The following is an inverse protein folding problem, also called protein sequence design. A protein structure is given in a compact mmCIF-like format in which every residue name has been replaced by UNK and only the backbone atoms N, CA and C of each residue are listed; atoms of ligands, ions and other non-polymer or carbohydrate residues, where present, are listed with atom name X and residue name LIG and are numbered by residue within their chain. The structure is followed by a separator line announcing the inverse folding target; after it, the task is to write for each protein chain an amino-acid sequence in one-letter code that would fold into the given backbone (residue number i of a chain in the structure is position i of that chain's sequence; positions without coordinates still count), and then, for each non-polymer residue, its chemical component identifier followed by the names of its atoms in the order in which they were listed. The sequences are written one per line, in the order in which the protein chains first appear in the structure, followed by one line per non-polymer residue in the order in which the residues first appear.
data_IF_141520989116
#
_entry.id   IF_141520989116
#
_cell.length_a   1.000
_cell.length_b   1.000
_cell.length_c   1.000
_cell.angle_alpha   90.00
_cell.angle_beta   90.00
_cell.angle_gamma   90.00
#
_symmetry.space_group_name_H-M   'P 1'
#
loop_
_entity.id
_entity.type
_entity.pdbx_description
1 polymer ?
#
# COMPACT_ATOMS: atom_id res chain seq x y z
N UNK A 1 10.74 -12.09 -19.62
CA UNK A 1 11.21 -13.70 -19.76
C UNK A 1 10.42 -14.31 -18.14
N UNK A 2 9.92 -15.77 -18.85
CA UNK A 2 10.20 -16.70 -17.66
C UNK A 2 11.35 -17.69 -17.86
N UNK A 3 12.31 -17.58 -16.96
CA UNK A 3 13.01 -18.74 -17.08
C UNK A 3 13.04 -19.54 -15.70
N UNK A 4 12.18 -19.66 -15.38
CA UNK A 4 11.77 -20.88 -14.41
C UNK A 4 11.54 -21.63 -15.21
N UNK A 5 11.45 -23.05 -15.83
CA UNK A 5 10.73 -23.79 -15.82
C UNK A 5 10.19 -24.86 -14.89
N UNK A 6 8.87 -24.54 -14.45
CA UNK A 6 8.93 -25.26 -12.99
C UNK A 6 7.84 -26.94 -13.71
N UNK A 7 8.61 -27.59 -13.08
CA UNK A 7 8.07 -29.23 -12.92
C UNK A 7 6.40 -28.69 -13.21
N UNK A 8 5.80 -29.68 -14.65
CA UNK A 8 4.62 -29.55 -14.34
C UNK A 8 3.64 -30.58 -13.62
N UNK A 9 3.78 -30.59 -12.57
CA UNK A 9 2.95 -31.18 -11.36
C UNK A 9 2.94 -29.90 -10.49
N UNK A 10 4.24 -29.24 -10.43
CA UNK A 10 4.11 -28.09 -9.53
C UNK A 10 3.38 -26.66 -9.98
N UNK A 11 3.28 -26.80 -11.73
CA UNK A 11 2.25 -25.77 -12.23
C UNK A 11 0.91 -25.96 -11.65
N UNK A 12 0.60 -27.45 -11.69
CA UNK A 12 -1.11 -27.86 -11.92
C UNK A 12 -1.26 -27.29 -10.26
N UNK A 13 -0.41 -27.58 -8.98
CA UNK A 13 -0.68 -27.38 -7.98
C UNK A 13 -1.02 -25.50 -8.03
N UNK A 14 0.21 -24.65 -8.92
CA UNK A 14 0.05 -22.88 -8.70
C UNK A 14 -0.88 -22.73 -9.71
N UNK A 15 -1.67 -23.55 -10.19
CA UNK A 15 -2.90 -23.00 -10.71
C UNK A 15 -4.53 -23.61 -10.23
N UNK A 16 -4.25 -24.38 -8.80
CA UNK A 16 -5.34 -24.44 -7.91
C UNK A 16 -5.24 -23.43 -7.26
N UNK A 17 -6.37 -22.82 -6.65
CA UNK A 17 -7.33 -22.08 -5.40
C UNK A 17 -7.56 -23.24 -3.93
N UNK A 18 -6.34 -23.77 -3.61
CA UNK A 18 -6.02 -23.85 -2.39
C UNK A 18 -5.71 -23.52 -1.34
N UNK A 19 -6.29 -23.64 0.11
CA UNK A 19 -5.72 -22.63 1.07
C UNK A 19 -3.80 -22.94 1.30
N UNK A 20 -3.54 -22.87 2.45
CA UNK A 20 -2.12 -23.10 3.11
C UNK A 20 -1.92 -24.15 3.76
N UNK A 21 -2.80 -24.68 3.95
CA UNK A 21 -3.22 -25.94 5.09
C UNK A 21 -2.49 -27.21 3.75
N UNK A 22 -3.93 -26.97 2.86
CA UNK A 22 -4.11 -28.03 1.65
C UNK A 22 -2.69 -27.87 0.83
N UNK A 23 -2.34 -26.81 0.65
CA UNK A 23 -0.84 -26.42 -0.55
C UNK A 23 0.13 -27.18 0.16
N UNK A 24 0.57 -27.33 1.57
CA UNK A 24 1.93 -28.08 2.05
C UNK A 24 1.64 -29.44 1.89
N UNK A 25 0.59 -30.27 2.12
CA UNK A 25 0.29 -31.49 2.00
C UNK A 25 -0.32 -31.44 0.35
N UNK A 26 -1.04 -31.30 -0.41
CA UNK A 26 -0.78 -31.14 -1.57
C UNK A 26 0.94 -31.41 -2.68
N UNK A 27 1.71 -30.40 -2.31
CA UNK A 27 3.21 -30.32 -2.29
C UNK A 27 3.81 -31.69 -2.30
N UNK A 28 3.41 -32.05 -0.87
CA UNK A 28 4.42 -32.78 -0.20
C UNK A 28 3.91 -34.23 -0.93
N UNK A 29 2.08 -34.31 -1.53
CA UNK A 29 2.29 -35.76 -2.07
C UNK A 29 2.62 -36.12 -3.49
N UNK A 30 3.41 -34.98 -4.16
CA UNK A 30 3.47 -35.23 -5.31
C UNK A 30 5.41 -36.12 -5.50
N UNK A 31 5.01 -37.04 -6.40
CA UNK A 31 5.44 -38.26 -6.37
C UNK A 31 6.68 -37.45 -6.93
N UNK A 32 7.44 -36.63 -6.72
CA UNK A 32 8.87 -35.79 -7.49
C UNK A 32 10.44 -36.02 -5.99
N UNK A 33 11.45 -36.07 -6.68
CA UNK A 33 12.28 -36.44 -5.88
C UNK A 33 12.66 -34.97 -4.56
N UNK A 34 13.24 -35.29 -3.37
CA UNK A 34 12.59 -34.05 -2.36
C UNK A 34 13.29 -33.14 -2.84
N UNK A 35 14.30 -32.74 -3.86
CA UNK A 35 15.61 -31.58 -4.21
C UNK A 35 15.03 -30.82 -5.63
N UNK A 36 14.40 -31.49 -5.98
CA UNK A 36 13.61 -30.93 -7.17
C UNK A 36 11.99 -30.40 -7.10
N UNK A 37 11.03 -31.32 -5.55
CA UNK A 37 10.41 -30.09 -5.28
C UNK A 37 10.41 -29.19 -4.84
N UNK A 38 11.54 -29.32 -3.76
CA UNK A 38 11.99 -27.59 -2.72
C UNK A 38 12.98 -26.91 -3.91
N UNK A 39 13.41 -27.24 -5.21
CA UNK A 39 13.93 -26.09 -6.05
C UNK A 39 12.76 -25.40 -6.97
N UNK A 40 11.92 -26.30 -7.48
CA UNK A 40 10.60 -25.62 -8.05
C UNK A 40 9.47 -24.82 -6.94
N UNK A 41 9.39 -25.24 -5.98
CA UNK A 41 9.24 -24.64 -5.01
C UNK A 41 9.90 -22.97 -4.86
N UNK A 42 10.78 -22.89 -4.49
CA UNK A 42 12.00 -22.20 -4.53
C UNK A 42 11.59 -20.99 -6.25
N UNK A 43 11.72 -21.73 -7.04
CA UNK A 43 11.78 -20.89 -8.64
C UNK A 43 10.45 -20.01 -8.11
N UNK A 44 9.43 -20.93 -7.65
CA UNK A 44 7.69 -20.18 -7.62
C UNK A 44 7.88 -18.69 -7.00
N UNK A 45 8.28 -19.30 -6.08
CA UNK A 45 8.61 -17.89 -4.88
C UNK A 45 9.47 -16.80 -5.63
N UNK A 46 10.53 -17.23 -6.37
CA UNK A 46 11.08 -16.22 -6.94
C UNK A 46 10.15 -15.16 -8.41
N UNK A 47 9.52 -16.18 -8.91
CA UNK A 47 7.90 -15.58 -10.01
C UNK A 47 7.40 -14.68 -8.92
N UNK A 48 6.94 -15.06 -7.85
CA UNK A 48 6.31 -14.09 -7.04
C UNK A 48 6.61 -12.69 -6.95
N UNK A 49 7.70 -13.14 -5.75
CA UNK A 49 8.86 -11.87 -5.54
C UNK A 49 8.80 -10.73 -7.04
N UNK A 50 8.91 -11.51 -8.11
CA UNK A 50 9.22 -10.32 -9.10
C UNK A 50 8.50 -10.22 -9.75
N UNK A 51 6.69 -10.80 -9.85
CA UNK A 51 5.66 -10.08 -10.15
C UNK A 51 5.10 -8.99 -9.05
N UNK A 52 5.27 -9.32 -7.57
CA UNK A 52 5.26 -8.54 -6.43
C UNK A 52 5.78 -6.64 -6.94
N UNK A 53 6.84 -7.31 -7.21
CA UNK A 53 7.75 -5.64 -7.35
C UNK A 53 7.18 -4.93 -8.60
N UNK A 54 7.04 -5.90 -9.44
CA UNK A 54 6.53 -5.06 -11.29
C UNK A 54 5.23 -4.89 -10.73
N UNK A 55 4.37 -5.08 -9.56
CA UNK A 55 2.66 -4.65 -9.55
C UNK A 55 3.00 -3.66 -8.37
N UNK A 56 3.87 -3.35 -8.02
CA UNK A 56 3.96 -2.38 -7.15
C UNK A 56 4.90 -0.95 -7.88
N UNK A 57 6.01 -1.33 -8.00
CA UNK A 57 5.84 -0.08 -9.68
C UNK A 57 4.86 -0.05 -10.56
N UNK A 58 4.11 -0.42 -10.82
CA UNK A 58 2.81 -0.44 -12.18
C UNK A 58 1.79 0.18 -11.15
N UNK A 59 1.45 0.18 -9.76
CA UNK A 59 0.32 0.91 -8.88
C UNK A 59 1.24 2.27 -8.38
N UNK A 60 2.68 2.52 -7.92
CA UNK A 60 3.04 3.66 -8.14
C UNK A 60 2.69 4.82 -9.37
N UNK A 61 3.57 4.13 -10.38
CA UNK A 61 2.70 4.76 -11.78
C UNK A 61 1.79 5.21 -12.10
N UNK A 62 0.59 4.61 -11.51
CA UNK A 62 -0.35 4.99 -11.81
C UNK A 62 -1.18 5.71 -10.95
N UNK A 63 -1.03 5.69 -10.00
CA UNK A 63 -1.41 6.66 -8.64
C UNK A 63 -0.51 7.59 -8.51
N UNK A 64 0.68 7.89 -9.16
CA UNK A 64 1.25 9.16 -9.67
C UNK A 64 0.67 10.12 -11.08
N UNK A 65 -0.07 9.39 -11.59
CA UNK A 65 -1.04 9.52 -12.74
C UNK A 65 -2.45 10.07 -12.77
N UNK A 66 -2.79 8.91 -11.23
CA UNK A 66 -4.51 9.99 -11.01
C UNK A 66 -3.78 10.84 -10.39
N UNK A 67 -2.68 11.41 -9.75
CA UNK A 67 -2.48 12.47 -8.92
C UNK A 67 -2.41 13.89 -9.81
N UNK A 68 -1.20 13.59 -11.29
CA UNK A 68 -1.46 14.67 -11.82
C UNK A 68 -2.78 15.01 -12.63
N UNK A 69 -3.87 13.95 -12.58
CA UNK A 69 -5.06 14.61 -13.41
C UNK A 69 -5.84 15.35 -12.54
N UNK A 70 -5.37 14.50 -11.20
CA UNK A 70 -6.79 15.46 -10.00
C UNK A 70 -6.11 16.70 -9.43
N UNK A 71 -4.79 17.32 -9.87
CA UNK A 71 -3.86 18.02 -10.20
C UNK A 71 -4.63 19.28 -11.00
N UNK A 72 -4.69 18.67 -12.49
CA UNK A 72 -5.10 19.31 -13.54
C UNK A 72 -6.48 19.90 -13.38
N UNK A 73 -6.68 18.88 -13.04
CA UNK A 73 -8.74 18.84 -12.88
C UNK A 73 -8.82 20.51 -12.08
N UNK A 74 -8.11 20.06 -11.06
CA UNK A 74 -8.39 21.29 -9.78
C UNK A 74 -8.28 23.19 -10.73
N UNK A 75 -6.99 22.81 -10.89
CA UNK A 75 -6.32 24.06 -11.97
C UNK A 75 -6.98 24.45 -13.02
N UNK A 76 -7.63 23.60 -13.69
CA UNK A 76 -8.95 24.07 -14.65
C UNK A 76 -10.31 24.50 -14.12
N UNK A 77 -10.50 23.68 -12.87
CA UNK A 77 -11.67 24.34 -12.01
C UNK A 77 -11.74 25.51 -11.41
N UNK A 78 -10.52 25.76 -10.98
CA UNK A 78 -9.91 27.13 -10.80
C UNK A 78 -9.88 28.22 -11.20
N UNK A 79 -9.58 27.77 -12.68
CA UNK A 79 -9.44 28.72 -13.94
C UNK A 79 -11.34 28.58 -14.32
N UNK A 80 -11.84 27.66 -14.69
CA UNK A 80 -13.67 27.87 -15.12
C UNK A 80 -14.41 29.09 -13.85
N UNK A 81 -13.95 28.85 -12.75
CA UNK A 81 -14.53 29.56 -11.50
C UNK A 81 -13.76 31.12 -11.50
N UNK A 82 -12.21 31.42 -11.64
CA UNK A 82 -11.98 32.58 -11.60
C UNK A 82 -12.44 33.35 -13.30
N UNK A 83 -12.18 32.81 -14.34
CA UNK A 83 -13.08 33.15 -15.29
C UNK A 83 -14.67 33.74 -15.20
N UNK A 84 -15.59 33.27 -14.36
CA UNK A 84 -16.95 33.84 -13.89
C UNK A 84 -16.58 34.58 -13.43
N UNK A 85 -16.11 34.20 -12.21
CA UNK A 85 -16.10 35.93 -11.28
C UNK A 85 -15.75 37.44 -11.76
N UNK A 86 -13.80 37.13 -13.04
CA UNK A 86 -14.10 38.73 -13.54
C UNK A 86 -14.90 38.56 -14.59
N UNK A 87 -15.81 37.75 -14.88
CA UNK A 87 -17.19 38.18 -15.90
C UNK A 87 -17.91 38.87 -14.85
N UNK A 88 -18.17 39.22 -13.94
CA UNK A 88 -19.20 39.63 -13.01
C UNK A 88 -20.30 39.42 -13.02
N UNK A 89 -20.61 37.88 -14.02
CA UNK A 89 -21.77 37.22 -14.04
C UNK A 89 -22.18 36.11 -13.12
N UNK A 90 -22.91 35.82 -12.75
CA UNK A 90 -23.43 34.71 -11.69
C UNK A 90 -23.22 33.13 -11.92
N UNK A 91 -23.30 33.14 -13.63
CA UNK A 91 -23.26 31.80 -13.97
C UNK A 91 -23.50 32.05 -15.69
N UNK A 92 -22.63 31.57 -16.59
CA UNK A 92 -22.71 31.17 -17.71
C UNK A 92 -23.06 29.84 -18.71
N UNK A 93 -23.59 29.91 -19.40
CA UNK A 93 -24.56 29.27 -20.24
C UNK A 93 -23.53 29.24 -21.56
N UNK A 94 -22.71 28.20 -21.70
CA UNK A 94 -22.13 27.28 -23.08
C UNK A 94 -22.70 26.62 -24.00
N UNK A 95 -22.49 26.24 -25.50
CA UNK A 95 -23.36 25.18 -25.65
C UNK A 95 -23.81 24.17 -25.19
N UNK A 96 -22.49 23.76 -24.70
CA UNK A 96 -22.72 22.19 -23.67
C UNK A 96 -23.15 22.44 -22.42
N UNK A 97 -22.52 22.65 -21.54
CA UNK A 97 -22.61 23.13 -20.09
C UNK A 97 -23.05 24.58 -19.68
N UNK A 98 -23.80 24.58 -18.58
CA UNK A 98 -24.14 25.79 -17.16
C UNK A 98 -22.90 25.49 -16.31
N UNK A 99 -22.34 26.65 -16.55
CA UNK A 99 -21.23 27.42 -15.73
C UNK A 99 -21.45 27.81 -14.68
N UNK A 100 -21.47 27.54 -13.07
CA UNK A 100 -21.84 28.31 -11.90
C UNK A 100 -21.23 28.00 -11.07
N UNK A 101 -20.52 28.86 -10.56
CA UNK A 101 -19.63 28.96 -9.21
C UNK A 101 -20.24 28.37 -7.81
N UNK A 102 -19.94 27.73 -7.29
CA UNK A 102 -21.02 27.19 -5.67
C UNK A 102 -19.68 28.17 -4.93
N UNK A 103 -20.41 28.76 -3.48
CA UNK A 103 -19.35 28.54 -2.53
C UNK A 103 -20.35 27.80 -1.39
N UNK A 104 -19.08 26.98 -1.03
CA UNK A 104 -18.60 26.36 -0.41
C UNK A 104 -18.25 27.24 1.48
N UNK A 105 -18.50 26.21 2.05
CA UNK A 105 -17.98 26.98 3.20
C UNK A 105 -16.17 26.89 3.62
N UNK A 106 -16.15 28.31 3.82
CA UNK A 106 -15.09 29.21 3.73
C UNK A 106 -13.88 27.78 4.66
N UNK A 107 -12.67 27.68 3.55
CA UNK A 107 -11.68 26.67 4.35
C UNK A 107 -10.78 27.37 5.68
N UNK A 108 -10.55 26.85 6.42
CA UNK A 108 -10.01 27.50 7.84
C UNK A 108 -8.68 26.89 7.75
N UNK A 109 -7.66 28.11 7.19
CA UNK A 109 -6.47 27.90 6.92
C UNK A 109 -5.29 28.29 8.04
N UNK A 110 -5.12 27.28 8.10
CA UNK A 110 -3.88 27.35 10.22
C UNK A 110 -2.51 27.70 8.96
N UNK A 111 -1.71 28.72 9.10
CA UNK A 111 -0.69 29.75 8.76
C UNK A 111 0.43 28.68 9.90
N UNK A 112 -0.09 28.63 11.10
CA UNK A 112 0.88 28.23 12.03
C UNK A 112 0.09 27.55 13.47
N UNK A 113 0.15 26.54 13.93
CA UNK A 113 -0.38 26.35 14.79
C UNK A 113 -0.43 26.03 16.54
N UNK A 114 1.12 26.72 16.24
CA UNK A 114 1.71 27.59 17.39
C UNK A 114 1.33 29.34 17.76
N UNK A 115 0.63 29.76 17.10
CA UNK A 115 -0.19 31.15 17.15
C UNK A 115 -1.31 30.91 17.61
N UNK A 116 -1.65 29.54 16.99
CA UNK A 116 -3.86 29.45 17.37
C UNK A 116 -3.39 29.33 19.42
N UNK A 117 -4.99 29.99 19.71
CA UNK A 117 -4.84 30.08 20.85
C UNK A 117 -5.23 28.27 21.64
N UNK A 118 -4.72 27.51 23.13
CA UNK A 118 -5.19 26.53 22.98
C UNK A 118 -6.18 25.54 22.94
N UNK A 119 -7.42 26.06 22.98
CA UNK A 119 -8.48 25.97 22.42
C UNK A 119 -9.03 25.38 21.18
N UNK A 120 -8.16 25.40 19.89
CA UNK A 120 -8.09 25.53 18.72
C UNK A 120 -7.14 24.70 18.37
N UNK A 121 -6.47 23.78 19.65
CA UNK A 121 -5.33 22.79 19.45
C UNK A 121 -5.61 21.54 19.98
N UNK A 122 -5.76 20.45 19.15
CA UNK A 122 -5.91 19.22 19.42
C UNK A 122 -4.49 18.26 19.89
N UNK A 123 -3.98 18.01 21.12
CA UNK A 123 -2.89 17.03 21.29
C UNK A 123 -3.02 16.16 21.38
N UNK A 124 -2.33 15.21 20.63
CA UNK A 124 -2.34 14.13 20.39
C UNK A 124 -0.83 13.05 21.36
N UNK A 125 -1.32 12.18 22.40
CA UNK A 125 -0.17 11.75 23.11
C UNK A 125 -0.39 10.41 22.42
N UNK A 126 0.57 9.79 21.67
CA UNK A 126 1.02 8.47 21.37
C UNK A 126 1.93 7.43 22.03
N UNK A 127 0.85 6.73 23.14
CA UNK A 127 1.23 5.98 24.13
C UNK A 127 1.88 4.17 22.84
N UNK A 128 2.52 4.07 22.67
CA UNK A 128 3.35 3.01 22.54
C UNK A 128 4.29 2.42 23.03
N UNK A 129 4.84 0.86 22.54
CA UNK A 129 5.96 0.23 22.81
C UNK A 129 6.93 0.69 22.33
N UNK A 130 7.92 0.62 23.01
CA UNK A 130 9.71 0.44 22.33
C UNK A 130 9.88 -0.97 22.32
N UNK A 131 9.36 -1.14 21.10
CA UNK A 131 9.96 -2.72 20.62
C UNK A 131 11.04 -3.02 20.57
N UNK A 132 12.04 -2.04 20.63
CA UNK A 132 13.87 -1.61 20.37
C UNK A 132 14.34 -2.60 21.87
N UNK A 133 13.70 -1.49 22.73
CA UNK A 133 14.35 -1.62 24.02
C UNK A 133 13.57 -2.75 24.75
N UNK A 134 12.58 -3.12 24.39
CA UNK A 134 12.03 -4.92 24.64
C UNK A 134 12.32 -6.02 24.34
N UNK A 135 12.55 -5.84 23.34
CA UNK A 135 13.73 -6.73 22.05
C UNK A 135 14.86 -7.04 23.09
N UNK A 136 15.89 -6.23 23.00
CA UNK A 136 16.92 -6.32 23.94
C UNK A 136 16.88 -6.34 25.35
N UNK A 137 15.94 -6.06 26.47
CA UNK A 137 16.03 -6.87 27.68
C UNK A 137 15.22 -8.25 28.08
N UNK A 138 14.52 -7.99 26.87
CA UNK A 138 13.53 -9.76 26.77
C UNK A 138 15.37 -10.65 26.32
N UNK A 139 16.06 -10.25 24.83
CA UNK A 139 17.04 -11.19 24.58
C UNK A 139 18.20 -11.02 25.70
N UNK A 140 18.16 -10.28 26.88
CA UNK A 140 19.08 -10.84 27.97
C UNK A 140 18.95 -11.14 29.00
N UNK A 141 17.51 -11.72 28.75
CA UNK A 141 16.75 -12.61 29.96
C UNK A 141 15.92 -12.06 30.97
N UNK A 142 15.51 -10.44 30.63
CA UNK A 142 14.98 -10.08 31.41
C UNK A 142 13.28 -10.09 31.75
N UNK A 143 12.49 -10.12 32.32
CA UNK A 143 11.23 -10.74 32.26
C UNK A 143 10.52 -9.49 32.46
N UNK A 144 9.74 -9.21 31.26
CA UNK A 144 8.94 -7.86 31.47
C UNK A 144 7.47 -8.60 30.93
N UNK A 145 6.50 -8.31 32.28
CA UNK A 145 5.24 -8.62 31.88
C UNK A 145 4.17 -7.88 30.59
N UNK A 146 3.84 -8.77 29.80
CA UNK A 146 3.03 -8.08 28.96
C UNK A 146 4.03 -8.50 27.65
N UNK A 147 4.89 -8.95 27.43
CA UNK A 147 6.50 -8.84 26.16
C UNK A 147 7.02 -10.18 26.38
N UNK A 148 6.81 -11.15 25.03
CA UNK A 148 7.77 -12.06 25.03
C UNK A 148 8.34 -12.06 23.44
N UNK A 149 9.18 -13.16 23.34
CA UNK A 149 10.08 -13.15 22.07
C UNK A 149 9.19 -14.59 21.22
N UNK A 150 9.01 -14.85 20.18
CA UNK A 150 8.29 -15.91 19.36
C UNK A 150 9.66 -16.35 18.54
N UNK A 151 9.75 -17.55 18.34
CA UNK A 151 10.89 -17.71 17.14
C UNK A 151 10.37 -17.74 16.01
N UNK A 152 10.96 -16.59 15.05
CA UNK A 152 10.61 -15.95 14.09
C UNK A 152 11.76 -16.78 12.98
N UNK A 153 11.15 -17.51 12.27
CA UNK A 153 12.89 -18.28 10.86
C UNK A 153 11.94 -18.23 9.91
N UNK A 154 12.34 -18.17 8.85
CA UNK A 154 12.16 -18.16 7.63
C UNK A 154 13.52 -18.47 6.45
N UNK A 155 13.02 -19.95 5.80
CA UNK A 155 14.34 -20.14 4.38
C UNK A 155 14.52 -18.58 3.79
N UNK A 156 16.17 -18.67 3.48
CA UNK A 156 16.83 -17.26 2.75
C UNK A 156 16.58 -18.25 1.39
N UNK A 157 16.17 -17.37 0.18
CA UNK A 157 16.65 -17.81 -1.34
C UNK A 157 17.70 -16.65 -1.98
N UNK A 158 19.06 -16.99 -1.86
CA UNK A 158 19.99 -16.42 -1.88
C UNK A 158 20.79 -16.74 -3.83
#
# INVERSE_FOLDING_TARGET
MNVFELNTAIKQVQEMDIDSETLADTLESLELPRNEKLDNVASWIEENKMKIEWLKGKRKQLSDVETQLKKQTDRLQDFLTQAIDDSGKKEIQTENHLLKPRNYRDSVIVEATKDLPIDYVIRKEVIQPDKKLLYKDLKAGKEISGAHLKSNRKTVID
#
